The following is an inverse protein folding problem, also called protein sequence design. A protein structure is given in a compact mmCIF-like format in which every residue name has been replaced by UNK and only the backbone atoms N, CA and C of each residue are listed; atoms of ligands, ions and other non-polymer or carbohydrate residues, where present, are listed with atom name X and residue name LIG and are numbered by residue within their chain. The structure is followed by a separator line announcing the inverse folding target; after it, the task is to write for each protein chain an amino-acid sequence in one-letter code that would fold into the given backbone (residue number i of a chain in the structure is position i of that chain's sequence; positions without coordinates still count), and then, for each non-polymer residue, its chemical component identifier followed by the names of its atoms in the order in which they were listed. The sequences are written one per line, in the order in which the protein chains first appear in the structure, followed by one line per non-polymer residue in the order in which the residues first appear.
data_IF_961459762666
#
_entry.id   IF_961459762666
#
_cell.length_a   1.000
_cell.length_b   1.000
_cell.length_c   1.000
_cell.angle_alpha   90.00
_cell.angle_beta   90.00
_cell.angle_gamma   90.00
#
_symmetry.space_group_name_H-M   'P 1'
#
loop_
_entity.id
_entity.type
_entity.pdbx_description
1 polymer ?
#
# COMPACT_ATOMS: atom_id res chain seq x y z
N UNK A 1 -15.40 30.67 12.93
CA UNK A 1 -15.36 29.94 11.16
C UNK A 1 -14.60 28.53 11.56
N UNK A 2 -15.33 27.61 10.79
CA UNK A 2 -14.89 26.32 11.25
C UNK A 2 -14.07 26.48 9.87
N UNK A 3 -12.46 25.52 10.14
CA UNK A 3 -11.91 25.19 9.22
C UNK A 3 -12.45 24.39 8.01
N UNK A 4 -11.88 24.98 6.91
CA UNK A 4 -11.80 24.12 5.57
C UNK A 4 -11.05 23.63 4.74
N UNK A 5 -11.36 22.39 5.14
CA UNK A 5 -9.94 20.93 4.92
C UNK A 5 -10.25 21.78 3.24
N UNK A 6 -8.71 21.66 2.71
CA UNK A 6 -8.79 21.54 1.10
C UNK A 6 -8.57 20.08 0.65
N UNK A 7 -7.81 19.32 1.32
CA UNK A 7 -8.06 17.67 0.54
C UNK A 7 -8.04 16.94 2.39
N UNK A 8 -8.46 15.88 2.08
CA UNK A 8 -8.25 14.61 3.24
C UNK A 8 -7.80 13.24 2.41
N UNK A 9 -7.11 12.74 3.17
CA UNK A 9 -5.84 11.64 2.74
C UNK A 9 -6.34 10.38 4.02
N UNK A 10 -7.16 9.71 3.26
CA UNK A 10 -7.18 8.62 4.22
C UNK A 10 -7.35 7.13 3.63
N UNK A 11 -6.58 6.11 4.25
CA UNK A 11 -6.70 4.26 3.78
C UNK A 11 -8.02 4.20 3.64
N UNK A 12 -8.63 2.68 2.86
CA UNK A 12 -9.55 2.40 2.51
C UNK A 12 -9.85 1.34 3.74
N UNK A 13 -9.35 -0.22 3.90
CA UNK A 13 -9.12 -1.21 4.51
C UNK A 13 -8.92 -0.25 6.20
N UNK A 14 -9.90 -1.31 6.72
CA UNK A 14 -9.87 -0.44 8.32
C UNK A 14 -10.07 0.41 8.91
N UNK A 15 -10.25 1.50 7.65
CA UNK A 15 -10.22 2.88 8.06
C UNK A 15 -11.73 3.52 7.78
N UNK A 16 -11.91 3.45 6.19
CA UNK A 16 -13.37 4.24 5.69
C UNK A 16 -14.08 2.75 5.86
N UNK A 17 -13.48 1.71 5.55
CA UNK A 17 -14.68 0.51 6.08
C UNK A 17 -13.78 -0.95 6.59
N UNK A 18 -14.21 -1.58 7.17
CA UNK A 18 -14.01 -2.54 8.30
C UNK A 18 -13.09 -3.89 7.33
N UNK A 19 -13.41 -4.09 6.49
CA UNK A 19 -13.21 -4.83 5.26
C UNK A 19 -13.71 -4.87 3.33
N UNK A 20 -12.87 -5.33 2.63
CA UNK A 20 -12.64 -5.00 1.64
C UNK A 20 -14.65 -5.26 0.74
N UNK A 21 -15.12 -6.36 1.29
CA UNK A 21 -15.99 -6.26 1.49
C UNK A 21 -17.54 -5.94 2.18
N UNK A 22 -16.98 -4.85 3.18
CA UNK A 22 -17.84 -4.41 4.05
C UNK A 22 -18.88 -3.36 3.23
N UNK A 23 -19.85 -3.35 3.72
CA UNK A 23 -20.92 -1.99 3.08
C UNK A 23 -20.10 -0.65 2.94
N UNK A 24 -20.46 -0.17 2.22
CA UNK A 24 -19.72 1.14 1.68
C UNK A 24 -20.30 2.59 2.21
N UNK A 25 -21.80 2.11 2.59
CA UNK A 25 -22.74 3.08 2.40
C UNK A 25 -22.35 3.81 4.10
N UNK A 26 -21.99 3.95 5.52
CA UNK A 26 -21.11 5.18 6.24
C UNK A 26 -20.18 5.75 5.48
N UNK A 27 -19.14 5.44 4.85
CA UNK A 27 -17.99 6.08 3.67
C UNK A 27 -18.94 7.07 3.32
N UNK A 28 -19.64 6.22 2.04
CA UNK A 28 -20.48 7.50 1.11
C UNK A 28 -21.19 8.39 1.61
N UNK A 29 -21.84 8.37 3.00
CA UNK A 29 -23.09 9.25 3.64
C UNK A 29 -21.94 10.39 4.14
N UNK A 30 -21.03 9.55 4.78
CA UNK A 30 -19.58 10.56 5.20
C UNK A 30 -18.76 11.92 4.67
N UNK A 31 -18.67 10.93 3.42
CA UNK A 31 -18.04 12.09 2.19
C UNK A 31 -18.72 12.69 1.03
N UNK A 32 -19.98 13.07 1.06
CA UNK A 32 -20.79 13.16 0.11
C UNK A 32 -21.03 14.97 0.72
N UNK A 33 -21.37 15.29 1.87
CA UNK A 33 -20.83 16.31 2.15
C UNK A 33 -19.84 17.13 1.93
N UNK A 34 -18.54 16.91 2.13
CA UNK A 34 -16.84 17.48 2.19
C UNK A 34 -16.85 17.26 0.26
N UNK A 35 -17.40 16.44 -0.15
CA UNK A 35 -17.06 16.66 -1.81
C UNK A 35 -18.09 17.58 -2.52
N UNK A 36 -19.11 18.03 -1.85
CA UNK A 36 -20.27 18.81 -2.22
C UNK A 36 -19.71 20.59 -2.00
N UNK A 37 -18.80 20.48 -0.69
CA UNK A 37 -18.16 21.78 0.12
C UNK A 37 -16.56 21.76 -1.22
N UNK A 38 -16.47 21.24 -1.50
CA UNK A 38 -14.93 21.04 -2.62
C UNK A 38 -14.03 20.78 -2.05
N UNK A 39 -13.80 20.04 -0.75
CA UNK A 39 -12.92 18.97 -0.07
C UNK A 39 -12.72 18.29 -1.07
N UNK A 40 -11.34 17.87 -1.36
CA UNK A 40 -10.35 17.02 -2.12
C UNK A 40 -10.54 15.87 -1.42
N UNK A 41 -11.22 14.64 -1.41
CA UNK A 41 -11.20 13.80 -1.13
C UNK A 41 -10.08 12.62 -1.89
N UNK A 42 -8.98 11.87 -1.05
CA UNK A 42 -7.73 10.75 -1.59
C UNK A 42 -8.11 10.04 -0.69
N UNK A 43 -8.49 8.40 -1.42
CA UNK A 43 -8.48 7.74 -1.23
C UNK A 43 -6.93 6.82 -0.99
N UNK A 44 -6.37 6.56 -0.29
CA UNK A 44 -4.86 6.29 -0.47
C UNK A 44 -4.37 4.34 0.11
N UNK A 45 -4.57 3.39 -1.05
CA UNK A 45 -4.71 2.36 -0.48
C UNK A 45 -3.43 1.15 -1.29
N UNK A 46 -3.28 0.07 -0.40
CA UNK A 46 -2.52 -1.06 -1.30
C UNK A 46 -2.97 -1.86 -2.00
N UNK A 47 -3.92 -1.71 -2.05
CA UNK A 47 -5.32 -2.40 -2.91
C UNK A 47 -5.72 -1.67 -4.36
N UNK A 48 -5.90 -2.64 -4.84
CA UNK A 48 -6.18 -2.07 -6.47
C UNK A 48 -7.96 -1.46 -6.77
N UNK A 49 -8.41 -0.44 -7.52
CA UNK A 49 -9.90 -0.24 -7.71
C UNK A 49 -10.61 -1.21 -7.99
N UNK A 50 -10.54 -2.10 -8.33
CA UNK A 50 -11.33 -3.52 -8.37
C UNK A 50 -11.85 -3.59 -6.84
N UNK A 51 -10.95 -3.42 -6.11
CA UNK A 51 -11.23 -3.64 -4.34
C UNK A 51 -11.88 -2.63 -3.71
N UNK A 52 -11.78 -1.71 -4.05
CA UNK A 52 -12.56 -0.32 -3.67
C UNK A 52 -14.30 -0.63 -3.99
N UNK A 53 -15.04 -0.91 -3.39
CA UNK A 53 -16.37 -1.41 -3.72
C UNK A 53 -16.99 -1.78 -5.30
N UNK A 54 -15.94 -2.98 -5.08
CA UNK A 54 -15.75 -3.65 -6.62
C UNK A 54 -15.71 -2.76 -7.26
N UNK A 55 -14.98 -1.73 -7.72
CA UNK A 55 -14.57 -1.06 -9.06
C UNK A 55 -15.71 0.13 -8.95
N UNK A 56 -16.36 -0.06 -8.74
CA UNK A 56 -17.47 0.75 -8.73
C UNK A 56 -17.86 1.98 -7.67
N UNK A 57 -16.94 2.07 -6.96
CA UNK A 57 -17.07 3.01 -5.66
C UNK A 57 -17.41 4.59 -6.25
N UNK A 58 -17.05 5.07 -7.47
CA UNK A 58 -17.38 6.38 -7.77
C UNK A 58 -18.97 6.52 -8.29
N UNK A 59 -19.74 5.49 -8.40
CA UNK A 59 -20.89 5.89 -9.04
C UNK A 59 -22.18 6.10 -7.75
N UNK A 60 -21.55 6.25 -6.45
CA UNK A 60 -22.39 6.39 -5.62
C UNK A 60 -22.62 7.70 -5.11
N UNK A 61 -21.82 8.31 -6.18
CA UNK A 61 -21.46 10.04 -6.14
C UNK A 61 -22.07 10.81 -7.39
N UNK A 62 -22.64 11.92 -7.54
CA UNK A 62 -22.64 12.37 -8.77
C UNK A 62 -21.62 12.90 -9.40
N UNK A 63 -21.74 13.65 -10.58
CA UNK A 63 -20.63 14.32 -11.35
C UNK A 63 -19.42 15.11 -10.81
N UNK A 64 -20.47 16.30 -10.54
CA UNK A 64 -19.87 17.05 -9.65
C UNK A 64 -19.20 16.75 -8.56
N UNK A 65 -19.63 15.67 -7.27
CA UNK A 65 -18.97 15.13 -6.38
C UNK A 65 -17.72 14.58 -6.61
N UNK A 66 -17.71 13.88 -7.98
CA UNK A 66 -16.62 13.16 -8.47
C UNK A 66 -15.59 13.93 -9.24
N UNK A 67 -15.53 15.26 -9.73
CA UNK A 67 -14.36 15.88 -9.64
C UNK A 67 -13.67 15.92 -8.11
N UNK A 68 -14.04 15.63 -7.11
CA UNK A 68 -13.24 16.13 -6.46
C UNK A 68 -12.68 14.67 -5.51
N UNK A 69 -12.89 13.65 -6.10
CA UNK A 69 -12.72 12.24 -5.51
C UNK A 69 -11.50 11.88 -6.21
N UNK A 70 -10.84 11.19 -5.79
CA UNK A 70 -9.37 10.74 -6.33
C UNK A 70 -9.11 9.13 -5.63
N UNK A 71 -8.14 8.41 -6.19
CA UNK A 71 -7.46 6.92 -5.74
C UNK A 71 -6.11 7.52 -5.95
N UNK A 72 -5.01 7.31 -4.83
CA UNK A 72 -3.76 6.65 -4.84
C UNK A 72 -3.96 5.26 -4.25
N UNK A 73 -3.68 4.02 -5.28
CA UNK A 73 -3.63 2.95 -5.79
C UNK A 73 -1.97 2.21 -5.89
N UNK A 74 -2.41 1.06 -5.38
CA UNK A 74 -1.64 -0.17 -5.24
C UNK A 74 0.04 0.12 -4.72
N UNK A 75 -0.01 0.89 -3.62
CA UNK A 75 0.90 0.84 -3.09
C UNK A 75 2.03 2.23 -3.44
N UNK A 76 1.26 3.16 -4.40
CA UNK A 76 1.94 4.10 -4.69
C UNK A 76 2.54 3.89 -6.34
N UNK A 77 1.21 2.90 -6.99
CA UNK A 77 1.99 2.97 -8.11
C UNK A 77 0.76 3.31 -8.91
N UNK A 78 -0.46 3.92 -8.51
CA UNK A 78 -1.48 4.00 -9.64
C UNK A 78 -2.04 5.29 -8.90
N UNK A 79 -2.13 6.73 -9.88
CA UNK A 79 -3.08 7.75 -9.21
C UNK A 79 -4.52 7.58 -10.35
N UNK A 80 -5.23 7.60 -9.82
CA UNK A 80 -6.71 7.79 -10.12
C UNK A 80 -7.52 8.96 -9.98
N UNK A 81 -8.09 9.83 -11.29
CA UNK A 81 -9.18 10.47 -11.31
C UNK A 81 -10.45 10.10 -11.36
N UNK A 82 -11.51 10.47 -11.83
CA UNK A 82 -12.93 10.52 -12.09
C UNK A 82 -12.60 11.12 -13.67
N UNK A 83 -13.01 10.62 -14.76
CA UNK A 83 -13.53 11.74 -16.34
C UNK A 83 -14.21 10.90 -17.02
N UNK A 84 -15.47 11.30 -17.15
CA UNK A 84 -16.31 10.88 -17.86
C UNK A 84 -16.84 9.67 -17.68
N UNK A 85 -17.43 9.74 -15.57
CA UNK A 85 -18.14 8.75 -15.41
C UNK A 85 -17.12 7.32 -15.05
N UNK A 86 -15.71 7.43 -15.45
CA UNK A 86 -15.06 6.34 -15.56
C UNK A 86 -13.48 6.66 -14.80
N UNK A 87 -12.63 5.38 -13.98
CA UNK A 87 -11.62 5.66 -13.29
C UNK A 87 -10.89 5.55 -14.25
N UNK A 88 -9.97 6.72 -14.17
CA UNK A 88 -8.58 7.01 -15.29
C UNK A 88 -7.31 6.72 -14.49
N UNK A 89 -6.50 6.44 -14.76
CA UNK A 89 -5.11 6.31 -14.62
C UNK A 89 -4.24 8.23 -14.91
N UNK A 90 -4.26 8.88 -14.29
CA UNK A 90 -3.43 10.48 -14.74
C UNK A 90 -2.07 10.43 -14.36
N UNK A 91 -1.72 9.46 -13.35
CA UNK A 91 0.39 9.13 -13.02
C UNK A 91 0.15 8.11 -12.30
N UNK A 92 1.06 7.50 -12.83
CA UNK A 92 1.77 6.10 -12.32
C UNK A 92 3.42 6.04 -12.04
N UNK A 93 3.35 5.08 -11.55
CA UNK A 93 5.17 5.13 -10.79
C UNK A 93 5.49 3.47 -11.12
N UNK A 94 4.95 2.75 -12.77
CA UNK A 94 5.02 1.31 -13.00
C UNK A 94 6.59 1.73 -13.98
N UNK A 95 7.55 0.72 -12.84
CA UNK A 95 9.10 0.57 -13.89
C UNK A 95 8.96 -0.06 -15.02
N UNK A 96 9.94 0.12 -15.95
CA UNK A 96 9.66 -0.70 -17.16
C UNK A 96 10.45 -2.24 -16.71
N UNK A 97 10.46 -2.97 -17.78
CA UNK A 97 10.50 -4.55 -17.45
C UNK A 97 12.03 -4.48 -17.35
N UNK A 98 12.86 -3.97 -17.25
CA UNK A 98 14.31 -3.45 -16.48
C UNK A 98 14.48 -3.45 -15.22
N UNK A 99 13.12 -2.40 -14.92
CA UNK A 99 13.57 -1.84 -13.24
C UNK A 99 12.61 -2.88 -12.56
N UNK A 100 11.49 -3.58 -13.20
CA UNK A 100 10.72 -4.30 -12.56
C UNK A 100 11.80 -6.06 -12.24
N UNK A 101 12.33 -5.97 -13.26
CA UNK A 101 13.36 -6.85 -13.21
C UNK A 101 14.55 -7.05 -11.87
N UNK A 102 14.72 -5.87 -11.75
CA UNK A 102 15.58 -5.63 -10.70
C UNK A 102 14.77 -5.25 -9.12
N UNK A 103 13.98 -4.96 -9.20
CA UNK A 103 13.40 -5.05 -7.97
C UNK A 103 13.43 -6.60 -7.25
N UNK A 104 12.82 -7.28 -8.42
CA UNK A 104 12.95 -8.98 -8.00
C UNK A 104 14.40 -9.43 -7.72
N UNK A 105 15.34 -9.22 -8.37
CA UNK A 105 16.43 -9.57 -8.04
C UNK A 105 17.07 -8.97 -6.41
N UNK A 106 16.84 -7.70 -6.79
CA UNK A 106 16.95 -7.27 -5.08
C UNK A 106 16.34 -8.03 -3.53
N UNK A 107 14.77 -8.19 -4.01
CA UNK A 107 13.61 -8.81 -2.90
C UNK A 107 14.18 -10.25 -3.31
N UNK A 108 15.05 -11.12 -4.51
CA UNK A 108 15.77 -12.74 -4.16
C UNK A 108 16.79 -12.36 -3.17
N UNK A 109 17.55 -11.17 -3.32
CA UNK A 109 18.70 -11.18 -2.37
C UNK A 109 18.41 -11.02 -1.27
N UNK A 110 17.22 -10.23 -0.88
CA UNK A 110 16.58 -10.19 0.39
C UNK A 110 16.56 -11.38 1.41
N UNK A 111 16.03 -12.12 0.49
CA UNK A 111 15.23 -13.68 1.00
C UNK A 111 16.52 -14.72 0.86
N UNK A 112 17.34 -14.09 0.31
CA UNK A 112 18.85 -15.42 0.67
C UNK A 112 19.79 -14.93 1.60
N UNK A 113 19.57 -13.39 1.86
CA UNK A 113 20.26 -13.22 2.81
C UNK A 113 19.35 -13.70 4.06
N UNK A 114 17.76 -13.07 4.53
CA UNK A 114 17.23 -13.69 5.60
C UNK A 114 17.42 -15.19 5.81
N UNK A 115 17.94 -15.95 5.12
CA UNK A 115 17.63 -17.47 4.89
C UNK A 115 19.22 -18.00 5.69
N UNK A 116 20.43 -17.35 4.71
CA UNK A 116 21.51 -17.54 4.99
C UNK A 116 22.21 -17.41 6.11
N UNK A 117 21.83 -15.74 6.81
CA UNK A 117 22.55 -15.21 7.67
C UNK A 117 21.46 -15.19 9.13
N UNK A 118 20.61 -15.14 9.39
CA UNK A 118 19.10 -15.49 10.50
C UNK A 118 18.11 -16.93 10.13
N UNK A 119 18.74 -17.51 9.34
CA UNK A 119 17.73 -18.81 9.25
C UNK A 119 16.42 -18.57 9.16
N UNK A 120 15.73 -17.10 8.88
CA UNK A 120 14.51 -17.01 8.28
C UNK A 120 14.14 -16.72 7.03
N UNK A 121 13.08 -18.31 6.92
CA UNK A 121 12.55 -18.77 5.79
C UNK A 121 11.49 -17.68 5.32
N UNK A 122 11.52 -17.23 4.12
CA UNK A 122 10.15 -16.35 3.99
C UNK A 122 10.08 -16.79 2.39
N UNK A 123 9.02 -16.67 1.72
CA UNK A 123 8.11 -16.31 0.37
C UNK A 123 8.12 -15.01 -0.36
N UNK A 124 7.97 -15.40 -1.61
CA UNK A 124 8.38 -13.87 -2.22
C UNK A 124 6.82 -13.67 -3.09
N UNK A 125 5.98 -12.75 -3.17
CA UNK A 125 5.35 -12.09 -4.28
C UNK A 125 5.61 -11.31 -4.92
N UNK A 126 6.36 -11.69 -5.97
CA UNK A 126 5.96 -11.10 -7.23
C UNK A 126 5.22 -10.09 -8.12
N UNK A 127 3.94 -10.81 -8.26
CA UNK A 127 2.90 -10.57 -8.85
C UNK A 127 2.48 -9.23 -8.42
N UNK A 128 2.95 -7.74 -8.47
CA UNK A 128 2.58 -6.89 -8.05
C UNK A 128 4.15 -5.83 -9.03
N UNK A 129 2.50 -4.36 -9.11
CA UNK A 129 2.74 -3.34 -10.26
C UNK A 129 4.25 -2.68 -10.16
N UNK A 130 5.19 -2.71 -9.09
CA UNK A 130 5.92 -2.13 -8.51
C UNK A 130 6.50 -1.83 -7.18
N UNK A 131 6.55 -3.18 -7.05
CA UNK A 131 7.17 -3.55 -5.56
C UNK A 131 7.24 -5.12 -5.87
N UNK A 132 7.53 -5.75 -4.55
CA UNK A 132 7.35 -7.31 -4.39
C UNK A 132 7.01 -7.16 -3.18
N UNK A 133 6.48 -8.22 -2.58
CA UNK A 133 5.65 -9.09 -0.97
C UNK A 133 6.86 -10.22 -0.51
N UNK A 134 7.81 -9.57 0.78
CA UNK A 134 8.11 -10.86 1.02
C UNK A 134 7.62 -11.26 2.41
N UNK A 135 6.91 -12.28 2.77
CA UNK A 135 6.34 -13.24 3.63
C UNK A 135 7.34 -13.31 4.60
N UNK A 136 6.78 -13.11 5.82
CA UNK A 136 8.38 -13.30 6.89
C UNK A 136 7.69 -13.97 8.17
N UNK A 137 6.35 -14.71 7.84
CA UNK A 137 5.72 -15.42 8.51
C UNK A 137 5.15 -16.89 7.45
N UNK A 138 5.66 -17.78 6.66
CA UNK A 138 5.43 -18.33 6.08
C UNK A 138 4.84 -19.39 6.01
N UNK A 139 5.19 -20.24 7.61
CA UNK A 139 4.57 -21.28 8.40
C UNK A 139 3.20 -20.91 9.04
N UNK A 140 3.11 -19.44 9.15
CA UNK A 140 1.69 -19.54 10.15
C UNK A 140 0.91 -19.71 8.83
N UNK A 141 -0.16 -20.19 8.76
CA UNK A 141 -1.30 -19.73 8.20
C UNK A 141 -2.34 -19.00 8.32
N UNK A 142 -3.34 -17.59 8.05
CA UNK A 142 -4.40 -17.51 8.31
C UNK A 142 -5.56 -17.42 7.55
N UNK A 143 -5.87 -18.81 7.28
CA UNK A 143 -7.03 -18.58 6.68
C UNK A 143 -7.95 -17.91 5.67
N UNK A 144 -7.04 -17.14 5.12
CA UNK A 144 -8.01 -16.03 4.53
C UNK A 144 -8.12 -15.01 5.07
N UNK A 145 -7.59 -14.54 6.36
CA UNK A 145 -8.16 -13.23 6.99
C UNK A 145 -6.97 -12.31 6.73
N UNK A 146 -7.07 -11.14 6.71
CA UNK A 146 -6.48 -9.93 5.92
C UNK A 146 -6.27 -9.12 6.82
N UNK A 147 -6.97 -9.08 7.87
CA UNK A 147 -6.07 -7.96 8.99
C UNK A 147 -5.33 -8.43 10.00
N UNK A 148 -4.76 -7.38 10.77
CA UNK A 148 -4.20 -7.34 11.70
C UNK A 148 -4.70 -8.09 12.67
N UNK A 149 -5.02 -8.92 13.11
CA UNK A 149 -4.54 -9.12 14.69
C UNK A 149 -3.57 -8.64 15.46
N UNK A 150 -3.99 -8.04 16.94
CA UNK A 150 -3.19 -7.22 17.71
C UNK A 150 -2.11 -8.28 18.05
N UNK A 151 -2.11 -9.18 18.48
CA UNK A 151 -1.18 -10.68 18.61
C UNK A 151 -0.52 -10.64 17.52
N UNK A 152 -0.35 -10.41 16.24
CA UNK A 152 0.68 -11.12 14.76
C UNK A 152 1.33 -10.06 14.98
N UNK A 153 1.13 -8.47 15.36
CA UNK A 153 2.62 -7.78 15.51
C UNK A 153 3.80 -8.37 16.51
N UNK A 154 3.18 -8.42 17.44
CA UNK A 154 3.93 -9.58 18.93
C UNK A 154 4.43 -10.73 18.33
N UNK A 155 3.54 -11.08 17.74
CA UNK A 155 4.37 -12.60 16.97
C UNK A 155 5.44 -12.13 15.74
N UNK A 156 5.27 -11.73 15.16
CA UNK A 156 6.60 -11.14 14.50
C UNK A 156 7.78 -11.10 14.84
N UNK A 157 7.49 -9.99 16.12
CA UNK A 157 8.28 -9.47 16.61
C UNK A 157 9.05 -10.57 17.52
N UNK A 158 8.71 -11.39 17.92
CA UNK A 158 8.93 -12.73 18.60
C UNK A 158 10.04 -13.73 17.50
N UNK A 159 9.38 -13.79 16.57
CA UNK A 159 10.07 -14.78 15.04
C UNK A 159 11.41 -13.97 14.90
N UNK A 160 11.67 -12.70 14.58
CA UNK A 160 12.69 -12.08 14.08
C UNK A 160 13.75 -12.04 15.09
N UNK A 161 13.35 -12.05 16.80
CA UNK A 161 14.11 -11.95 17.46
C UNK A 161 14.87 -13.26 17.75
N UNK A 162 13.65 -14.63 17.65
CA UNK A 162 14.50 -16.19 17.70
C UNK A 162 15.35 -16.23 16.58
N UNK A 163 15.13 -15.27 15.32
CA UNK A 163 16.08 -15.39 14.53
C UNK A 163 17.35 -14.47 14.60
N UNK A 164 17.67 -13.76 15.20
CA UNK A 164 18.34 -12.76 15.80
C UNK A 164 18.38 -11.25 15.25
N UNK A 165 16.94 -11.29 14.76
CA UNK A 165 16.88 -9.59 14.01
C UNK A 165 16.31 -8.73 15.42
N UNK A 166 17.12 -8.03 16.31
CA UNK A 166 16.97 -7.49 17.40
C UNK A 166 16.55 -6.43 17.38
N UNK A 167 16.65 -5.37 16.30
CA UNK A 167 15.99 -4.06 15.85
C UNK A 167 14.62 -4.69 15.34
N UNK A 168 14.24 -5.73 15.30
CA UNK A 168 12.59 -5.99 14.31
C UNK A 168 12.63 -5.07 13.09
N UNK A 169 11.28 -4.67 12.92
CA UNK A 169 10.91 -4.15 11.61
C UNK A 169 12.02 -3.35 10.99
N UNK A 170 13.01 -2.22 11.63
CA UNK A 170 13.63 -1.09 11.63
C UNK A 170 14.74 -2.04 10.96
N UNK A 171 15.72 -3.11 11.37
CA UNK A 171 16.81 -3.91 10.53
C UNK A 171 15.98 -4.68 9.56
N UNK A 172 14.80 -5.19 9.41
CA UNK A 172 14.29 -5.50 7.71
C UNK A 172 14.40 -4.23 6.96
N UNK A 173 13.84 -3.06 7.11
CA UNK A 173 13.78 -2.12 6.61
C UNK A 173 15.26 -1.89 5.92
N UNK A 174 16.14 -1.66 7.22
CA UNK A 174 17.83 -1.04 6.51
C UNK A 174 18.16 -2.41 5.76
N UNK A 175 17.81 -3.35 6.21
CA UNK A 175 18.60 -4.79 4.87
C UNK A 175 17.68 -4.42 3.39
N UNK A 176 16.83 -4.30 3.51
CA UNK A 176 16.02 -3.86 2.02
C UNK A 176 16.59 -2.85 1.37
N UNK A 177 16.81 -1.92 2.11
CA UNK A 177 17.42 -0.40 1.78
C UNK A 177 18.82 -0.65 1.48
N UNK A 178 19.81 -1.36 1.84
CA UNK A 178 21.19 -1.58 1.91
C UNK A 178 21.43 -2.39 0.10
N UNK A 179 20.15 -3.40 0.34
CA UNK A 179 20.15 -4.43 -0.48
C UNK A 179 19.88 -3.68 -1.95
N UNK A 180 18.94 -2.65 -1.87
CA UNK A 180 18.84 -2.14 -3.10
C UNK A 180 19.70 -0.77 -3.56
N UNK A 181 20.61 -0.51 -2.56
CA UNK A 181 22.04 0.38 -3.00
C UNK A 181 23.02 -0.60 -3.16
N UNK A 182 23.38 -1.86 -2.51
CA UNK A 182 24.26 -2.45 -4.01
C UNK A 182 23.82 -2.78 -5.23
N UNK A 183 22.75 -3.22 -5.72
CA UNK A 183 22.21 -3.39 -6.95
C UNK A 183 22.18 -1.65 -7.53
N UNK A 184 22.37 -0.73 -6.77
CA UNK A 184 22.29 0.39 -7.46
C UNK A 184 20.99 0.90 -7.73
N UNK A 185 19.96 0.84 -7.01
CA UNK A 185 18.56 1.19 -7.09
C UNK A 185 18.24 1.43 -5.58
N UNK A 186 17.64 2.70 -5.37
CA UNK A 186 16.93 3.12 -4.03
C UNK A 186 15.59 2.89 -4.00
N UNK A 187 14.90 2.07 -3.26
CA UNK A 187 13.84 1.15 -2.38
C UNK A 187 13.08 2.21 -2.05
N UNK A 188 11.98 1.79 -1.92
CA UNK A 188 11.14 2.66 -0.48
C UNK A 188 10.19 1.43 0.16
N UNK A 189 10.76 0.90 0.98
CA UNK A 189 10.72 -0.34 1.83
C UNK A 189 9.63 -0.18 3.29
N UNK A 190 8.54 -0.66 3.41
CA UNK A 190 7.39 -0.62 4.22
C UNK A 190 7.36 -2.29 4.98
N UNK A 191 6.75 -2.55 6.38
CA UNK A 191 6.38 -3.58 6.51
C UNK A 191 4.35 -3.32 6.74
N UNK A 192 3.74 -4.25 6.40
CA UNK A 192 3.09 -4.56 6.93
C UNK A 192 2.62 -6.21 7.48
N UNK A 193 2.13 -5.82 9.28
CA UNK A 193 2.53 -7.17 9.31
C UNK A 193 3.39 -8.24 9.47
N UNK A 194 3.05 -9.32 8.43
CA UNK A 194 3.69 -10.51 7.89
C UNK A 194 4.58 -10.33 6.85
N UNK A 195 4.63 -9.40 6.12
CA UNK A 195 5.16 -8.61 4.89
C UNK A 195 6.08 -7.43 4.75
N UNK A 196 7.06 -8.14 4.55
CA UNK A 196 8.36 -6.94 4.48
C UNK A 196 7.86 -6.43 2.65
N UNK A 197 7.50 -5.18 2.54
CA UNK A 197 6.90 -4.49 1.02
C UNK A 197 8.06 -4.29 0.30
N UNK A 198 8.87 -4.24 -0.83
CA UNK A 198 9.98 -3.38 -1.39
C UNK A 198 10.18 -3.41 -2.44
N UNK A 199 10.14 -1.94 -2.78
CA UNK A 199 9.74 -1.71 -4.63
C UNK A 199 10.33 0.18 -4.37
N UNK A 200 9.62 0.84 -5.53
CA UNK A 200 10.37 2.09 -5.96
C UNK A 200 9.29 3.22 -5.32
N UNK A 201 8.63 2.87 -5.24
CA UNK A 201 7.50 3.91 -4.49
C UNK A 201 7.03 3.14 -3.25
N UNK A 202 5.84 4.07 -2.29
CA UNK A 202 4.78 3.68 -1.52
C UNK A 202 3.70 4.69 -1.38
N UNK A 203 3.00 4.01 0.00
CA UNK A 203 1.65 4.88 0.20
C UNK A 203 2.01 6.41 -0.36
N UNK A 204 3.06 6.81 0.83
CA UNK A 204 3.46 8.55 0.61
C UNK A 204 4.07 8.99 -1.14
N UNK A 205 4.41 8.19 -1.55
CA UNK A 205 4.46 8.96 -2.87
C UNK A 205 2.94 9.05 -3.78
N UNK A 206 1.98 8.57 -3.49
CA UNK A 206 0.34 8.98 -3.77
C UNK A 206 0.22 10.11 -3.19
N UNK A 207 0.56 10.13 -1.85
CA UNK A 207 -0.29 11.69 -1.15
C UNK A 207 0.84 12.90 -2.26
N UNK A 208 2.30 12.26 -1.87
CA UNK A 208 2.90 13.57 -3.15
C UNK A 208 2.42 14.15 -3.76
N UNK A 209 2.21 12.99 -4.74
CA UNK A 209 1.70 13.64 -6.32
C UNK A 209 0.01 14.42 -6.37
N UNK A 210 -0.64 13.76 -5.21
CA UNK A 210 -1.63 14.85 -4.89
C UNK A 210 -1.62 16.28 -4.04
N UNK A 211 -0.67 16.34 -3.27
CA UNK A 211 0.04 17.58 -3.19
C UNK A 211 0.22 18.24 -3.96
N UNK A 212 1.46 18.12 -4.90
CA UNK A 212 2.17 18.91 -5.98
C UNK A 212 0.53 19.37 -7.11
N UNK A 213 -0.51 18.43 -7.28
CA UNK A 213 -1.82 18.51 -7.88
C UNK A 213 -2.49 19.71 -7.80
N UNK A 214 -2.28 20.09 -6.31
CA UNK A 214 -3.71 20.53 -5.44
C UNK A 214 -3.87 21.71 -5.40
#
# INVERSE_FOLDING_TARGET
MNKKYKAIFFDWDGTAVTSRTAPVEDAVVAMKPLLQQGTKLVIVSGTTYDKIAGGKFHTYFTEEEQKNLFFGLGRGAYNYQITDDRPEIFASMIPDQEGLLKIHDICYAIHVKLLWEYGLKTDIVFSRPNYCKIDLMVENDRGGQLFMQGDEVEHLRQILKQHGIESGLKELIGIAEQTGEKFGQRVSATCDAKYLEVGISCKSDNVDVFLERF
#
